data_IF_071477465256
#
_entry.id   IF_071477465256
#
_cell.length_a   1.000
_cell.length_b   1.000
_cell.length_c   1.000
_cell.angle_alpha   90.00
_cell.angle_beta   90.00
_cell.angle_gamma   90.00
#
_symmetry.space_group_name_H-M   'P 1'
#
loop_
_entity.id
_entity.type
_entity.pdbx_description
1 polymer ?
#
# COMPACT_ATOMS: atom_id res chain seq x y z
N UNK A 1 15.89 16.71 -17.63
CA UNK A 1 15.76 16.21 -16.06
C UNK A 1 14.23 15.90 -15.59
N UNK A 2 13.04 16.57 -15.93
CA UNK A 2 11.85 16.09 -15.45
C UNK A 2 11.51 14.97 -16.36
N UNK A 3 11.55 14.20 -17.49
CA UNK A 3 11.34 13.36 -17.98
C UNK A 3 11.81 12.02 -17.54
N UNK A 4 13.37 12.11 -16.94
CA UNK A 4 13.59 10.78 -16.10
C UNK A 4 13.03 10.96 -15.06
N UNK A 5 12.64 12.24 -14.19
CA UNK A 5 12.16 11.94 -13.44
C UNK A 5 10.79 11.36 -13.26
N UNK A 6 9.52 11.25 -14.39
CA UNK A 6 8.63 11.13 -14.45
C UNK A 6 8.60 9.54 -14.42
N UNK A 7 9.75 9.29 -15.18
CA UNK A 7 10.20 7.93 -15.81
C UNK A 7 10.54 6.96 -14.46
N UNK A 8 11.26 7.51 -13.73
CA UNK A 8 11.83 6.48 -12.26
C UNK A 8 10.57 6.37 -11.73
N UNK A 9 10.13 7.29 -11.43
CA UNK A 9 8.26 7.14 -10.22
C UNK A 9 7.41 6.34 -10.81
N UNK A 10 7.34 6.27 -12.45
CA UNK A 10 6.52 5.09 -13.14
C UNK A 10 6.84 3.94 -13.42
N UNK A 11 8.03 3.55 -13.61
CA UNK A 11 8.79 2.35 -13.64
C UNK A 11 8.96 1.66 -12.45
N UNK A 12 9.25 2.48 -11.36
CA UNK A 12 8.61 1.98 -9.47
C UNK A 12 7.26 1.60 -9.56
N UNK A 13 6.11 2.49 -9.86
CA UNK A 13 5.05 1.98 -10.15
C UNK A 13 4.26 0.66 -10.51
N UNK A 14 5.16 0.66 -11.57
CA UNK A 14 5.04 -0.82 -12.25
C UNK A 14 6.41 -2.41 -11.78
N UNK A 15 6.85 -1.97 -10.78
CA UNK A 15 7.60 -2.93 -10.16
C UNK A 15 7.03 -4.24 -9.60
N UNK A 16 7.93 -5.31 -9.52
CA UNK A 16 7.47 -6.30 -8.72
C UNK A 16 8.18 -6.49 -7.31
N UNK A 17 6.86 -7.34 -6.41
CA UNK A 17 7.71 -7.32 -5.33
C UNK A 17 9.16 -8.03 -4.63
N UNK A 18 9.75 -7.15 -4.29
CA UNK A 18 11.87 -7.84 -3.78
C UNK A 18 12.45 -7.13 -5.38
N UNK A 19 11.72 -7.06 -6.61
CA UNK A 19 12.24 -6.05 -7.68
C UNK A 19 13.80 -4.58 -7.50
N UNK A 20 14.58 -4.75 -7.64
CA UNK A 20 16.10 -4.23 -7.42
C UNK A 20 15.70 -2.96 -7.89
N UNK A 21 15.97 -1.65 -7.73
CA UNK A 21 15.93 -0.18 -7.81
C UNK A 21 17.12 -0.09 -8.79
N UNK A 22 16.88 0.33 -9.94
CA UNK A 22 17.81 0.08 -11.20
C UNK A 22 18.80 1.27 -10.65
N UNK A 23 18.31 2.56 -10.62
CA UNK A 23 18.88 3.88 -10.29
C UNK A 23 19.95 3.63 -9.03
N UNK A 24 19.58 2.53 -8.02
CA UNK A 24 20.42 2.64 -6.63
C UNK A 24 22.13 2.76 -7.33
N UNK A 25 22.42 3.75 -6.53
CA UNK A 25 24.15 4.09 -6.94
C UNK A 25 24.44 4.75 -8.22
N UNK A 26 23.65 4.98 -9.04
CA UNK A 26 23.45 5.73 -10.12
C UNK A 26 22.96 7.15 -10.02
N UNK A 27 22.06 7.47 -9.60
CA UNK A 27 21.27 8.85 -9.03
C UNK A 27 20.36 8.62 -7.92
N UNK A 28 20.77 8.94 -6.67
CA UNK A 28 20.15 9.30 -5.51
C UNK A 28 18.51 9.69 -5.76
N UNK A 29 18.62 10.65 -6.66
CA UNK A 29 17.16 11.74 -6.83
C UNK A 29 16.10 10.46 -7.83
N UNK A 30 16.53 9.87 -8.79
CA UNK A 30 15.53 8.71 -9.34
C UNK A 30 15.65 7.69 -8.40
N UNK A 31 16.64 7.35 -7.89
CA UNK A 31 16.41 5.87 -7.03
C UNK A 31 15.20 5.96 -6.07
N UNK A 32 14.98 7.81 -5.30
CA UNK A 32 14.04 7.92 -4.39
C UNK A 32 12.57 8.07 -5.15
N UNK A 33 12.43 8.52 -6.44
CA UNK A 33 11.48 8.45 -7.27
C UNK A 33 10.81 7.38 -7.66
N UNK A 34 11.97 6.12 -7.80
CA UNK A 34 11.13 4.90 -8.62
C UNK A 34 11.24 4.41 -6.86
N UNK A 35 11.41 5.07 -5.84
CA UNK A 35 11.19 3.91 -4.60
C UNK A 35 9.70 4.55 -3.97
N UNK A 36 9.86 5.56 -4.03
CA UNK A 36 8.13 6.04 -4.11
C UNK A 36 6.96 5.62 -4.82
N UNK A 37 7.73 5.52 -6.27
CA UNK A 37 6.73 4.87 -6.94
C UNK A 37 5.96 3.43 -6.27
N UNK A 38 7.44 2.56 -6.01
CA UNK A 38 7.45 0.89 -5.61
C UNK A 38 6.32 0.92 -4.27
N UNK A 39 6.69 1.82 -3.17
CA UNK A 39 5.89 1.57 -2.14
C UNK A 39 4.58 2.17 -2.48
N UNK A 40 3.84 3.34 -3.08
CA UNK A 40 2.87 3.35 -3.62
C UNK A 40 2.17 1.96 -3.91
N UNK A 41 2.78 1.35 -5.04
CA UNK A 41 2.39 -0.13 -5.53
C UNK A 41 2.26 -1.16 -4.72
N UNK A 42 3.50 -1.36 -3.59
CA UNK A 42 2.80 -1.87 -2.47
C UNK A 42 1.84 -2.16 -1.67
N UNK A 43 1.49 -0.56 -1.70
CA UNK A 43 0.59 -0.44 -0.26
C UNK A 43 -0.82 -0.69 -1.24
N UNK A 44 -0.89 -0.14 -2.55
CA UNK A 44 -2.12 -0.64 -3.09
C UNK A 44 -2.52 -1.99 -3.14
N UNK A 45 -1.22 -2.81 -3.67
CA UNK A 45 -1.34 -4.44 -3.73
C UNK A 45 -1.99 -5.17 -1.89
N UNK A 46 -1.31 -4.80 -1.33
CA UNK A 46 -1.35 -5.08 0.35
C UNK A 46 -2.68 -4.38 0.88
N UNK A 47 -3.25 -3.25 0.43
CA UNK A 47 -4.85 -2.99 1.44
C UNK A 47 -6.04 -2.73 0.46
N UNK A 48 -5.83 -3.37 -0.94
CA UNK A 48 -6.69 -3.32 -1.85
C UNK A 48 -7.25 -4.84 -2.65
N UNK A 49 -6.35 -5.89 -1.81
CA UNK A 49 -6.71 -7.05 -2.41
C UNK A 49 -7.98 -7.66 -1.95
N UNK A 50 -8.31 -8.64 -2.30
CA UNK A 50 -9.53 -9.25 -2.19
C UNK A 50 -9.85 -9.90 0.10
N UNK A 51 -8.33 -10.63 0.17
CA UNK A 51 -7.97 -10.78 1.31
C UNK A 51 -8.51 -9.64 2.07
N UNK A 52 -7.63 -8.22 2.04
CA UNK A 52 -8.19 -7.51 2.59
C UNK A 52 -9.67 -6.12 2.99
N UNK A 53 -10.11 -6.67 1.95
CA UNK A 53 -10.95 -6.41 1.73
C UNK A 53 -12.21 -7.42 2.50
N UNK A 54 -12.17 -8.51 2.66
CA UNK A 54 -12.62 -9.42 3.40
C UNK A 54 -12.44 -9.33 5.19
N UNK A 55 -11.31 -9.06 5.22
CA UNK A 55 -11.20 -8.63 6.53
C UNK A 55 -11.08 -7.25 7.38
N UNK A 56 -11.57 -6.54 5.94
CA UNK A 56 -11.86 -5.11 6.85
C UNK A 56 -13.94 -5.10 7.19
N UNK A 57 -14.57 -6.54 6.26
CA UNK A 57 -15.69 -6.96 6.73
C UNK A 57 -16.15 -7.39 7.86
N UNK A 58 -14.88 -8.77 7.80
CA UNK A 58 -15.04 -9.68 9.01
C UNK A 58 -14.80 -8.31 10.70
N UNK A 59 -13.76 -7.85 10.58
CA UNK A 59 -13.61 -6.49 11.79
C UNK A 59 -14.80 -5.75 11.59
N UNK A 60 -15.38 -5.48 10.56
CA UNK A 60 -17.05 -4.31 10.22
C UNK A 60 -17.75 -5.20 11.61
N UNK A 61 -17.79 -6.49 11.12
CA UNK A 61 -18.86 -7.47 12.31
C UNK A 61 -18.41 -7.15 13.48
N UNK A 62 -17.44 -8.00 13.69
CA UNK A 62 -16.98 -7.85 14.85
C UNK A 62 -17.19 -6.40 15.73
N UNK A 63 -16.96 -5.25 15.55
CA UNK A 63 -16.95 -4.11 15.91
C UNK A 63 -18.68 -3.98 16.45
N UNK A 64 -19.34 -4.32 15.21
CA UNK A 64 -20.49 -3.53 14.89
C UNK A 64 -21.44 -4.83 16.34
N UNK A 65 -20.69 -6.30 16.40
CA UNK A 65 -21.52 -7.13 17.88
C UNK A 65 -21.00 -6.80 19.35
N UNK A 66 -19.67 -5.71 19.14
CA UNK A 66 -19.21 -5.76 20.52
C UNK A 66 -20.33 -4.40 21.05
N UNK A 67 -20.93 -3.20 20.16
CA UNK A 67 -21.51 -2.46 20.20
C UNK A 67 -22.98 -2.41 20.96
N UNK A 68 -23.30 -4.21 20.49
CA UNK A 68 -24.78 -4.44 20.53
C UNK A 68 -24.54 -5.23 22.27
N UNK A 69 -23.66 -5.45 22.13
CA UNK A 69 -23.26 -6.52 23.57
C UNK A 69 -23.13 -5.61 24.73
N UNK A 70 -22.09 -4.48 24.44
CA UNK A 70 -22.44 -3.38 25.50
C UNK A 70 -24.01 -2.49 25.85
N UNK A 71 -24.34 -2.53 24.88
CA UNK A 71 -25.75 -2.01 25.18
C UNK A 71 -26.76 -2.92 26.08
N UNK A 72 -26.93 -4.46 25.73
CA UNK A 72 -27.33 -5.19 26.57
C UNK A 72 -27.10 -5.64 27.56
N UNK A 73 -26.07 -4.90 28.51
CA UNK A 73 -25.09 -5.40 29.42
C UNK A 73 -25.66 -4.52 30.85
N UNK A 74 -26.16 -3.11 30.44
CA UNK A 74 -26.72 -1.44 31.18
C UNK A 74 -28.00 -2.12 31.76
N UNK A 75 -28.41 -3.30 32.07
CA UNK A 75 -30.17 -3.05 32.76
C UNK A 75 -29.87 -3.69 33.92
#
# INVERSE_FOLDING_TARGET
MRQAATRALYEGSLADPGERNPYAGRSLVLAKLWMRGYWRMLHVRIHTGPAMARYHEARAAADSMSDQTGMFRSE
#
